data_IF_088494902354
#
_entry.id   IF_088494902354
#
_cell.length_a   1.000
_cell.length_b   1.000
_cell.length_c   1.000
_cell.angle_alpha   90.00
_cell.angle_beta   90.00
_cell.angle_gamma   90.00
#
_symmetry.space_group_name_H-M   'P 1'
#
loop_
_entity.id
_entity.type
_entity.pdbx_description
1 polymer ?
#
# COMPACT_ATOMS: atom_id res chain seq x y z
N UNK A 1 18.83 4.81 -11.24
CA UNK A 1 19.25 3.58 -10.03
C UNK A 1 18.14 3.63 -8.56
N UNK A 2 18.23 2.50 -8.03
CA UNK A 2 17.31 2.62 -7.02
C UNK A 2 18.04 2.84 -5.75
N UNK A 3 17.50 3.56 -4.58
CA UNK A 3 17.85 3.40 -3.05
C UNK A 3 17.62 2.80 -1.95
N UNK A 4 17.23 1.63 -2.28
CA UNK A 4 16.67 0.53 -1.12
C UNK A 4 16.79 0.46 0.02
N UNK A 5 17.81 1.37 0.66
CA UNK A 5 17.94 1.79 1.83
C UNK A 5 17.59 2.94 2.89
N UNK A 6 17.02 3.84 1.83
CA UNK A 6 16.28 4.96 2.06
C UNK A 6 14.68 4.19 2.88
N UNK A 7 14.02 3.33 2.19
CA UNK A 7 13.13 2.50 2.61
C UNK A 7 12.90 1.86 4.23
N UNK A 8 14.24 0.97 3.90
CA UNK A 8 14.74 -0.02 5.48
C UNK A 8 14.85 1.48 6.66
N UNK A 9 15.67 2.44 6.15
CA UNK A 9 15.69 3.61 7.14
C UNK A 9 14.61 4.27 7.63
N UNK A 10 14.06 4.26 6.79
CA UNK A 10 12.24 4.63 7.20
C UNK A 10 11.73 3.71 8.23
N UNK A 11 11.62 2.90 8.20
CA UNK A 11 11.08 1.27 8.85
C UNK A 11 11.50 1.41 10.17
N UNK A 12 12.74 1.86 10.47
CA UNK A 12 13.32 1.67 11.97
C UNK A 12 13.49 2.93 12.24
N UNK A 13 13.34 4.52 11.71
CA UNK A 13 14.08 5.77 12.50
C UNK A 13 12.87 6.35 12.12
N UNK A 14 11.64 6.56 11.64
CA UNK A 14 10.91 7.22 11.00
C UNK A 14 10.38 7.96 12.53
N UNK A 15 9.86 7.30 13.23
CA UNK A 15 9.45 7.53 14.68
C UNK A 15 10.54 8.37 15.34
N UNK A 16 11.79 8.08 15.20
CA UNK A 16 13.16 9.02 15.93
C UNK A 16 13.05 10.19 15.54
N UNK A 17 12.43 10.32 14.05
CA UNK A 17 13.11 11.85 13.24
C UNK A 17 11.87 12.28 13.38
N UNK A 18 10.20 12.04 13.41
CA UNK A 18 9.40 12.71 13.62
C UNK A 18 8.82 13.38 15.36
N UNK A 19 9.91 12.23 16.11
CA UNK A 19 9.44 12.79 17.73
C UNK A 19 11.03 12.90 18.34
N UNK A 20 11.95 13.64 17.66
CA UNK A 20 13.04 13.80 18.10
C UNK A 20 13.65 13.37 18.88
N UNK A 21 13.76 11.71 18.85
CA UNK A 21 14.09 10.69 19.11
C UNK A 21 15.47 10.38 19.44
N UNK A 22 16.25 9.14 19.61
CA UNK A 22 17.69 9.06 19.96
C UNK A 22 18.26 8.80 18.88
N UNK A 23 18.00 8.22 17.47
CA UNK A 23 18.56 7.96 16.39
C UNK A 23 18.33 9.18 15.32
N UNK A 24 17.59 10.26 16.13
CA UNK A 24 17.60 11.53 14.92
C UNK A 24 18.44 12.18 13.79
N UNK A 25 19.63 12.07 14.67
CA UNK A 25 20.73 12.67 14.07
C UNK A 25 21.49 11.91 12.87
N UNK A 26 21.26 10.29 13.37
CA UNK A 26 21.90 9.59 12.17
C UNK A 26 20.73 9.36 11.04
N UNK A 27 19.33 9.86 11.39
CA UNK A 27 18.68 9.63 9.98
C UNK A 27 18.99 10.66 9.60
N UNK A 28 19.02 12.39 9.64
CA UNK A 28 19.48 13.13 8.92
C UNK A 28 20.97 13.02 8.44
N UNK A 29 22.15 12.42 9.01
CA UNK A 29 23.24 11.86 8.29
C UNK A 29 23.30 11.30 7.49
N UNK A 30 22.53 10.19 7.27
CA UNK A 30 21.97 9.05 6.22
C UNK A 30 21.13 9.90 4.81
N UNK A 31 20.10 10.92 5.21
CA UNK A 31 19.81 11.48 4.35
C UNK A 31 20.82 12.48 3.79
N UNK A 32 21.17 12.85 4.43
CA UNK A 32 22.63 14.18 3.79
C UNK A 32 23.57 13.71 2.47
N UNK A 33 23.67 11.88 3.30
CA UNK A 33 24.60 11.40 2.09
C UNK A 33 24.29 11.02 0.98
N UNK A 34 22.73 10.87 1.39
CA UNK A 34 21.63 10.52 0.14
C UNK A 34 21.85 11.69 -0.96
N UNK A 35 21.53 12.84 -0.19
CA UNK A 35 21.64 14.09 -1.16
C UNK A 35 22.97 14.79 -1.61
N UNK A 36 24.18 14.21 -1.26
CA UNK A 36 25.53 14.38 -1.30
C UNK A 36 25.99 13.31 -2.98
N UNK A 37 25.31 11.90 -2.65
CA UNK A 37 24.91 11.53 -3.81
C UNK A 37 24.57 11.78 -4.66
N UNK A 38 23.26 12.20 -4.50
CA UNK A 38 22.76 12.77 -5.91
C UNK A 38 23.08 13.92 -6.39
N UNK A 39 23.81 15.21 -5.63
CA UNK A 39 24.86 15.89 -6.46
C UNK A 39 25.64 15.65 -7.00
N UNK A 40 26.83 14.64 -6.87
CA UNK A 40 27.48 14.29 -7.63
C UNK A 40 27.60 13.65 -8.73
N UNK A 41 25.78 12.96 -8.43
CA UNK A 41 25.51 12.10 -9.93
C UNK A 41 24.83 13.15 -11.31
N UNK A 42 24.02 14.20 -10.21
CA UNK A 42 23.87 15.78 -11.38
C UNK A 42 25.33 16.40 -11.67
N UNK A 43 26.20 16.31 -10.92
CA UNK A 43 27.48 17.25 -11.30
C UNK A 43 28.23 16.24 -12.54
N UNK A 44 28.02 14.93 -12.56
CA UNK A 44 28.40 14.24 -14.01
C UNK A 44 27.91 14.30 -14.96
N UNK A 45 26.24 14.58 -14.99
CA UNK A 45 25.33 14.82 -15.80
C UNK A 45 25.89 15.86 -17.03
N UNK A 46 25.27 15.57 -18.15
CA UNK A 46 25.61 16.50 -19.31
C UNK A 46 24.39 17.67 -19.15
N UNK A 47 23.89 18.96 -19.19
CA UNK A 47 23.67 19.85 -19.42
C UNK A 47 22.25 20.05 -20.11
N UNK A 48 22.04 18.87 -21.42
CA UNK A 48 20.77 18.58 -21.71
C UNK A 48 20.15 16.92 -20.99
N UNK A 49 21.22 16.75 -19.78
CA UNK A 49 19.87 15.53 -19.21
C UNK A 49 19.08 16.19 -17.86
N UNK A 50 17.73 15.79 -18.28
CA UNK A 50 17.14 16.13 -17.22
C UNK A 50 17.62 14.49 -15.93
N UNK A 51 17.48 15.14 -15.20
CA UNK A 51 17.09 13.89 -13.73
C UNK A 51 15.77 13.87 -12.69
N UNK A 52 15.25 12.96 -12.76
CA UNK A 52 14.10 12.57 -11.89
C UNK A 52 14.90 12.13 -11.03
N UNK A 53 13.99 12.55 -9.82
CA UNK A 53 14.00 11.59 -8.42
C UNK A 53 12.50 11.29 -8.07
N UNK A 54 12.00 10.15 -7.91
CA UNK A 54 10.85 10.04 -6.94
C UNK A 54 10.99 8.80 -6.36
N UNK A 55 9.84 8.55 -5.22
CA UNK A 55 9.73 7.77 -4.17
C UNK A 55 8.33 6.92 -4.99
N UNK A 56 8.16 5.81 -4.83
CA UNK A 56 7.47 4.66 -5.70
C UNK A 56 5.70 5.08 -3.70
N UNK A 57 5.74 5.94 -2.92
CA UNK A 57 5.14 5.80 -1.59
C UNK A 57 6.12 6.57 -0.70
N UNK A 58 5.45 7.34 -0.07
CA UNK A 58 5.72 8.07 1.31
C UNK A 58 6.18 7.07 2.35
N UNK A 59 6.16 8.02 3.55
CA UNK A 59 6.31 7.31 5.06
C UNK A 59 5.68 7.49 5.78
N UNK A 60 5.06 7.10 7.44
CA UNK A 60 4.74 7.89 8.33
C UNK A 60 4.86 6.92 9.55
N UNK A 61 4.71 7.25 11.00
CA UNK A 61 5.03 6.89 12.27
C UNK A 61 3.84 5.50 12.38
N UNK A 62 4.57 4.39 12.51
CA UNK A 62 4.19 3.33 12.82
C UNK A 62 3.22 2.94 14.21
N UNK A 63 2.39 2.79 14.36
CA UNK A 63 1.14 2.74 15.87
C UNK A 63 1.23 1.70 15.95
N UNK A 64 0.59 0.44 15.22
CA UNK A 64 0.12 -0.80 15.20
C UNK A 64 0.26 -1.90 13.75
N UNK A 65 0.52 -2.35 14.22
CA UNK A 65 0.04 -3.78 12.88
C UNK A 65 -1.44 -4.41 13.02
N UNK A 66 -1.79 -4.18 11.85
CA UNK A 66 -3.12 -4.73 11.88
C UNK A 66 -3.39 -6.24 11.13
N UNK A 67 -3.54 -7.21 12.05
CA UNK A 67 -3.80 -8.88 11.41
C UNK A 67 -5.19 -9.02 10.90
N UNK A 68 -5.44 -8.70 9.87
CA UNK A 68 -7.16 -8.40 9.14
C UNK A 68 -7.48 -10.34 8.98
N UNK A 69 -6.62 -11.51 8.67
CA UNK A 69 -7.09 -12.94 8.96
C UNK A 69 -7.87 -12.82 10.09
N UNK A 70 -6.59 -12.47 11.29
CA UNK A 70 -7.35 -12.66 12.99
C UNK A 70 -8.65 -12.19 13.12
N UNK A 71 -8.73 -10.92 12.74
CA UNK A 71 -10.14 -10.22 12.86
C UNK A 71 -11.04 -10.68 12.55
N UNK A 72 -10.87 -11.04 11.10
CA UNK A 72 -11.86 -11.80 10.29
C UNK A 72 -12.69 -13.43 11.18
N UNK A 73 -11.48 -13.99 11.68
CA UNK A 73 -11.53 -15.11 12.32
C UNK A 73 -12.49 -14.84 13.56
N UNK A 74 -11.91 -13.84 14.26
CA UNK A 74 -12.86 -13.58 15.61
C UNK A 74 -14.15 -12.69 15.15
N UNK A 75 -14.33 -11.97 14.21
CA UNK A 75 -15.62 -11.70 13.63
C UNK A 75 -16.35 -13.38 13.10
N UNK A 76 -16.14 -14.07 13.03
CA UNK A 76 -16.29 -15.65 12.56
C UNK A 76 -16.71 -15.36 11.10
N UNK A 77 -16.14 -14.66 10.01
CA UNK A 77 -16.04 -13.99 9.27
C UNK A 77 -15.02 -15.37 8.21
N UNK A 78 -14.01 -15.79 9.14
CA UNK A 78 -12.73 -16.62 8.48
C UNK A 78 -12.73 -18.28 9.17
N UNK A 79 -13.06 -19.00 8.76
CA UNK A 79 -12.72 -20.33 9.45
C UNK A 79 -11.76 -21.15 9.11
N UNK A 80 -10.93 -22.33 9.02
CA UNK A 80 -10.19 -22.86 8.54
C UNK A 80 -10.50 -24.79 8.69
N UNK A 81 -10.57 -25.12 7.88
CA UNK A 81 -10.97 -26.78 7.63
C UNK A 81 -9.85 -27.81 8.23
N UNK A 82 -9.08 -27.11 8.80
CA UNK A 82 -7.63 -27.95 9.09
C UNK A 82 -6.74 -27.12 10.68
N UNK A 83 -6.69 -26.89 11.71
CA UNK A 83 -5.13 -26.52 12.52
C UNK A 83 -4.26 -26.07 12.13
N UNK A 84 -3.48 -26.88 11.18
CA UNK A 84 -1.86 -26.35 10.42
C UNK A 84 -2.46 -26.04 8.69
N UNK A 85 -3.19 -24.57 8.82
CA UNK A 85 -3.55 -23.93 7.40
C UNK A 85 -2.45 -22.88 7.03
N UNK A 86 -2.28 -22.83 5.74
CA UNK A 86 -1.23 -22.09 5.08
C UNK A 86 -2.02 -21.61 3.75
N UNK A 87 -3.43 -22.25 2.97
CA UNK A 87 -2.78 -21.97 1.89
C UNK A 87 -4.67 -21.95 1.28
N UNK A 88 -4.77 -21.02 0.56
CA UNK A 88 -6.30 -20.79 0.09
C UNK A 88 -7.32 -22.43 0.00
N UNK A 89 -6.76 -23.64 -0.02
CA UNK A 89 -7.39 -24.88 -0.40
C UNK A 89 -7.60 -25.20 1.71
N UNK A 90 -7.57 -24.62 2.41
CA UNK A 90 -7.42 -24.99 3.93
C UNK A 90 -8.65 -24.17 4.66
N UNK A 91 -9.04 -23.05 3.27
CA UNK A 91 -9.81 -22.16 4.20
C UNK A 91 -11.20 -22.74 4.05
N UNK A 92 -12.43 -23.01 5.49
CA UNK A 92 -13.47 -23.39 5.49
C UNK A 92 -14.54 -23.47 4.75
N UNK A 93 -15.71 -24.00 3.70
CA UNK A 93 -16.55 -23.68 3.00
C UNK A 93 -17.83 -22.47 3.53
N UNK A 94 -17.37 -22.46 5.37
CA UNK A 94 -18.23 -21.69 6.29
C UNK A 94 -17.64 -20.24 6.02
N UNK A 95 -16.30 -20.26 5.67
CA UNK A 95 -15.73 -18.81 6.05
C UNK A 95 -16.36 -17.96 4.66
N UNK A 96 -16.71 -16.19 5.31
CA UNK A 96 -17.50 -15.84 4.37
C UNK A 96 -15.88 -14.82 3.72
N UNK A 97 -14.99 -14.72 3.91
CA UNK A 97 -14.08 -13.63 3.67
C UNK A 97 -12.26 -13.97 3.99
N UNK A 98 -11.43 -13.59 3.00
CA UNK A 98 -10.17 -13.80 3.47
C UNK A 98 -9.33 -12.25 3.23
N UNK A 99 -7.73 -12.36 3.26
CA UNK A 99 -7.03 -11.21 3.03
C UNK A 99 -5.77 -12.16 2.72
N UNK A 100 -5.34 -12.22 1.45
CA UNK A 100 -4.37 -12.73 1.14
C UNK A 100 -3.28 -12.21 0.86
N UNK A 101 -3.07 -10.55 0.75
CA UNK A 101 -2.02 -9.62 0.54
C UNK A 101 -2.85 -8.85 1.55
N UNK A 102 -1.59 -7.26 1.95
CA UNK A 102 -2.32 -6.65 2.74
C UNK A 102 -3.46 -5.56 2.73
N UNK A 103 -3.87 -5.41 2.87
CA UNK A 103 -5.11 -4.64 2.35
C UNK A 103 -6.31 -5.19 1.59
N UNK A 104 -6.01 -6.30 1.50
CA UNK A 104 -6.95 -7.38 -0.08
C UNK A 104 -8.06 -8.06 0.30
N UNK A 105 -9.31 -7.76 0.20
CA UNK A 105 -10.39 -9.12 0.71
C UNK A 105 -10.58 -9.45 -0.56
N UNK A 106 -10.92 -10.92 -0.37
CA UNK A 106 -11.75 -11.53 -1.15
C UNK A 106 -12.77 -12.28 -0.67
N UNK A 107 -14.27 -12.20 -1.30
CA UNK A 107 -14.90 -13.10 -0.46
C UNK A 107 -14.64 -14.63 -0.69
N UNK A 108 -15.20 -15.46 -0.09
CA UNK A 108 -14.83 -16.93 -0.50
C UNK A 108 -15.85 -17.48 -1.32
N UNK A 109 -15.80 -16.75 -2.52
CA UNK A 109 -17.24 -17.36 -3.45
C UNK A 109 -17.41 -18.46 -4.38
N UNK A 110 -18.14 -19.21 -4.23
CA UNK A 110 -18.64 -20.15 -4.97
C UNK A 110 -18.53 -20.16 -6.34
N UNK A 111 -17.44 -21.51 -6.96
CA UNK A 111 -17.39 -21.26 -8.29
C UNK A 111 -15.53 -20.40 -8.38
N UNK A 112 -15.11 -19.48 -7.82
CA UNK A 112 -14.43 -19.07 -7.51
C UNK A 112 -12.62 -19.21 -7.13
N UNK A 113 -13.55 -19.72 -5.46
CA UNK A 113 -12.42 -20.18 -4.37
C UNK A 113 -12.57 -21.85 -4.22
N UNK A 114 -11.53 -22.25 -3.81
CA UNK A 114 -11.64 -23.79 -4.17
C UNK A 114 -12.21 -24.39 -2.89
N UNK A 115 -12.62 -24.00 -2.43
CA UNK A 115 -13.74 -24.37 -1.10
C UNK A 115 -14.87 -22.82 -1.00
N UNK A 116 -14.95 -22.29 -1.47
CA UNK A 116 -16.14 -21.02 -1.96
C UNK A 116 -17.54 -21.26 -1.39
N UNK A 117 -17.78 -20.86 -0.34
CA UNK A 117 -19.19 -21.39 0.04
C UNK A 117 -20.14 -19.98 0.24
N UNK A 118 -19.47 -18.43 -0.55
CA UNK A 118 -20.48 -17.17 -0.56
C UNK A 118 -21.28 -17.86 -2.18
N UNK A 119 -22.47 -18.10 -2.48
CA UNK A 119 -23.27 -17.75 -3.42
C UNK A 119 -23.07 -16.17 -4.61
N UNK A 120 -23.19 -16.25 -5.60
CA UNK A 120 -23.11 -15.38 -6.53
C UNK A 120 -24.16 -14.38 -5.82
N UNK A 121 -25.55 -14.56 -6.15
CA UNK A 121 -26.86 -14.17 -5.43
C UNK A 121 -26.82 -13.49 -3.91
N UNK A 122 -25.50 -14.04 -2.95
CA UNK A 122 -25.48 -13.25 -2.26
C UNK A 122 -24.38 -12.24 -2.09
N UNK A 123 -23.50 -12.66 -3.06
CA UNK A 123 -22.06 -11.93 -3.55
C UNK A 123 -22.19 -10.37 -2.55
N UNK A 124 -22.88 -9.72 -3.38
CA UNK A 124 -23.33 -7.81 -3.33
C UNK A 124 -23.36 -8.08 -1.92
N UNK A 125 -24.83 -8.27 -1.08
CA UNK A 125 -24.87 -8.39 0.48
C UNK A 125 -23.76 -8.51 0.94
N UNK A 126 -23.13 -9.48 0.89
CA UNK A 126 -21.67 -9.60 1.57
C UNK A 126 -20.58 -8.84 1.95
N UNK A 127 -20.58 -8.66 0.12
CA UNK A 127 -19.36 -8.01 0.15
C UNK A 127 -19.59 -6.02 1.13
N UNK A 128 -20.89 -5.97 0.85
CA UNK A 128 -20.78 -4.41 1.48
C UNK A 128 -21.29 -4.57 2.78
N UNK A 129 -21.84 -5.46 3.59
CA UNK A 129 -21.52 -6.06 5.04
C UNK A 129 -20.10 -6.22 5.39
N UNK A 130 -19.59 -6.57 5.07
CA UNK A 130 -17.57 -6.25 5.23
C UNK A 130 -17.41 -5.21 5.36
N UNK A 131 -17.42 -4.28 3.74
CA UNK A 131 -17.18 -3.15 3.40
C UNK A 131 -17.60 -2.35 5.20
N UNK A 132 -18.99 -2.21 5.62
CA UNK A 132 -19.34 -1.50 6.56
C UNK A 132 -18.45 -2.02 7.86
N UNK A 133 -18.09 -2.80 7.97
CA UNK A 133 -17.22 -4.07 9.25
C UNK A 133 -15.51 -2.84 9.74
N UNK A 134 -15.45 -2.96 8.21
CA UNK A 134 -13.96 -2.95 7.95
C UNK A 134 -13.64 -0.83 7.88
N UNK A 135 -14.75 -0.36 7.05
CA UNK A 135 -15.11 1.10 7.35
C UNK A 135 -15.60 1.85 9.07
N UNK A 136 -15.87 0.59 9.93
CA UNK A 136 -15.92 0.53 11.35
C UNK A 136 -15.01 0.70 12.27
N UNK A 137 -13.82 -0.21 11.51
CA UNK A 137 -12.90 -1.12 12.36
C UNK A 137 -12.01 0.18 13.46
N UNK A 138 -11.68 0.42 14.26
CA UNK A 138 -11.41 1.03 15.30
C UNK A 138 -10.08 0.32 16.22
N UNK A 139 -8.87 1.01 16.03
CA UNK A 139 -7.36 0.51 16.41
C UNK A 139 -8.10 1.04 18.05
N UNK A 140 -6.74 0.44 19.31
CA UNK A 140 -6.35 0.48 20.36
C UNK A 140 -6.77 1.58 20.51
N UNK A 141 -6.24 2.92 20.09
CA UNK A 141 -5.91 4.04 20.43
C UNK A 141 -7.52 5.10 19.73
N UNK A 142 -8.44 4.30 19.09
CA UNK A 142 -9.85 4.60 19.24
C UNK A 142 -9.53 5.41 17.89
N UNK A 143 -8.66 5.61 16.84
CA UNK A 143 -8.70 6.01 15.81
C UNK A 143 -9.51 4.80 14.48
N UNK A 144 -9.78 4.90 13.65
CA UNK A 144 -10.36 4.41 12.66
C UNK A 144 -9.11 3.74 11.90
N UNK A 145 -9.33 2.20 11.18
CA UNK A 145 -7.74 1.60 10.64
C UNK A 145 -7.98 2.03 9.54
N UNK A 146 -9.01 2.22 8.70
CA UNK A 146 -9.20 2.77 7.44
C UNK A 146 -9.32 3.85 7.03
N UNK A 147 -9.09 4.89 6.34
CA UNK A 147 -9.23 5.96 5.75
C UNK A 147 -10.41 5.76 4.76
N UNK A 148 -9.90 4.37 3.98
CA UNK A 148 -11.37 4.41 3.10
C UNK A 148 -11.29 2.85 2.63
N UNK A 149 -12.91 2.24 2.16
CA UNK A 149 -12.80 1.22 1.92
C UNK A 149 -13.22 1.07 0.16
N UNK A 150 -12.35 0.76 -0.78
CA UNK A 150 -12.54 0.62 -2.09
C UNK A 150 -13.35 -0.57 -2.63
N UNK A 151 -14.47 -0.76 -3.55
CA UNK A 151 -14.91 -1.59 -4.08
C UNK A 151 -13.79 -2.13 -5.30
N UNK A 152 -13.83 -3.25 -5.87
CA UNK A 152 -12.76 -3.87 -7.03
C UNK A 152 -13.19 -3.11 -8.22
N UNK A 153 -14.31 -2.92 -8.46
CA UNK A 153 -15.18 -1.89 -9.67
C UNK A 153 -14.37 -0.18 -9.64
N UNK A 154 -14.24 0.17 -8.58
CA UNK A 154 -13.86 1.54 -8.00
C UNK A 154 -12.58 1.90 -7.83
N UNK A 155 -11.85 0.51 -7.51
CA UNK A 155 -10.26 0.17 -7.31
C UNK A 155 -9.24 -0.09 -8.88
N UNK A 156 -9.86 -1.03 -9.47
CA UNK A 156 -9.16 -1.21 -10.82
C UNK A 156 -10.06 -1.25 -12.07
N UNK A 157 -9.02 -1.05 -13.07
CA UNK A 157 -10.14 -0.61 -14.51
C UNK A 157 -8.97 -1.83 -15.23
N UNK A 158 -9.56 -2.27 -16.51
CA UNK A 158 -9.14 -2.85 -17.55
C UNK A 158 -9.58 -4.22 -17.31
N UNK A 159 -8.63 -5.16 -18.15
CA UNK A 159 -9.16 -6.60 -18.74
C UNK A 159 -9.11 -7.79 -18.09
N UNK A 160 -8.68 -7.58 -16.89
CA UNK A 160 -7.98 -8.26 -15.56
C UNK A 160 -8.60 -7.47 -14.34
N UNK A 161 -9.17 -7.09 -14.18
CA UNK A 161 -9.88 -6.68 -13.01
C UNK A 161 -11.43 -7.89 -12.16
N UNK A 162 -11.43 -8.41 -13.10
CA UNK A 162 -11.67 -9.55 -13.03
C UNK A 162 -11.25 -10.62 -11.74
N UNK A 163 -9.51 -10.69 -11.80
CA UNK A 163 -9.11 -11.12 -10.65
C UNK A 163 -8.56 -10.11 -9.69
N UNK A 164 -9.24 -9.08 -9.76
CA UNK A 164 -9.16 -8.24 -7.90
C UNK A 164 -9.50 -8.26 -7.58
N UNK A 165 -8.85 -7.53 -6.34
CA UNK A 165 -9.95 -8.19 -4.74
C UNK A 165 -11.14 -7.28 -4.91
N UNK A 166 -12.21 -7.92 -3.84
CA UNK A 166 -13.65 -7.49 -3.94
C UNK A 166 -13.49 -6.18 -3.15
N UNK A 167 -12.50 -6.43 -2.26
CA UNK A 167 -12.75 -4.80 -1.31
C UNK A 167 -11.05 -4.46 -1.22
N UNK A 168 -11.13 -3.27 -1.03
CA UNK A 168 -9.03 -2.32 -1.13
C UNK A 168 -9.16 -1.75 0.05
N UNK A 169 -8.65 -1.85 1.43
CA UNK A 169 -8.62 -0.88 2.58
C UNK A 169 -7.44 -0.31 1.99
N UNK A 170 -7.35 1.06 2.57
CA UNK A 170 -6.54 2.53 2.59
C UNK A 170 -6.46 2.51 3.97
N UNK A 171 -5.28 2.16 4.69
CA UNK A 171 -5.34 2.68 5.78
C UNK A 171 -4.92 3.95 6.33
N UNK A 172 -5.68 4.31 7.37
CA UNK A 172 -5.31 5.63 8.07
C UNK A 172 -3.58 5.31 8.58
N UNK A 173 -2.83 6.78 8.73
CA UNK A 173 -1.26 6.81 9.06
C UNK A 173 -1.81 5.81 10.74
N UNK A 174 -0.69 5.21 10.71
CA UNK A 174 -0.31 4.57 12.10
C UNK A 174 -0.49 3.12 12.28
N UNK A 175 -1.32 2.90 11.15
CA UNK A 175 -1.79 1.31 11.18
C UNK A 175 -0.96 0.79 9.66
N UNK A 176 -0.56 -0.33 10.24
CA UNK A 176 0.38 -0.91 8.99
C UNK A 176 -0.40 -2.37 8.92
N UNK A 177 -1.00 -2.63 7.35
CA UNK A 177 -1.43 -3.44 7.13
C UNK A 177 -1.09 -4.84 6.94
N UNK A 178 -1.40 -5.91 7.64
CA UNK A 178 -1.00 -7.72 7.86
C UNK A 178 -2.15 -8.50 6.65
N UNK A 179 -1.47 -9.36 6.12
CA UNK A 179 -2.27 -10.61 5.27
C UNK A 179 -1.20 -11.56 5.34
N UNK A 180 -1.94 -12.95 5.15
CA UNK A 180 -1.59 -14.10 5.15
C UNK A 180 -2.29 -15.09 6.43
N UNK A 181 -2.26 -16.66 6.39
CA UNK A 181 -2.85 -17.58 7.15
C UNK A 181 -1.86 -18.28 8.19
N UNK A 182 -0.49 -17.53 8.57
CA UNK A 182 -0.02 -17.65 9.47
C UNK A 182 -0.08 -16.48 10.72
N UNK A 183 -0.74 -15.83 11.13
CA UNK A 183 -1.23 -15.12 11.66
C UNK A 183 -1.02 -14.67 13.34
N UNK A 184 -1.18 -13.43 14.02
CA UNK A 184 -0.47 -13.09 15.23
C UNK A 184 -1.66 -14.20 16.38
N UNK A 185 -1.99 -13.94 17.42
CA UNK A 185 -2.73 -14.25 18.22
C UNK A 185 -3.82 -13.16 18.50
N UNK A 186 -3.37 -11.84 18.42
CA UNK A 186 -3.79 -10.59 18.71
C UNK A 186 -3.94 -9.43 17.17
N UNK A 187 -5.40 -9.13 17.27
CA UNK A 187 -5.70 -8.56 15.86
C UNK A 187 -4.75 -7.26 15.74
N UNK A 188 -4.33 -6.67 16.22
CA UNK A 188 -3.30 -5.46 16.56
C UNK A 188 -1.83 -5.94 17.67
N UNK A 189 -0.75 -5.48 16.65
CA UNK A 189 0.44 -5.91 17.43
C UNK A 189 1.26 -4.93 17.32
N UNK A 190 2.37 -4.62 18.04
CA UNK A 190 3.37 -4.11 17.95
C UNK A 190 4.61 -4.39 17.70
N UNK A 191 5.83 -4.15 16.44
CA UNK A 191 6.75 -4.83 16.15
C UNK A 191 8.04 -4.19 16.32
N UNK A 192 9.24 -4.18 15.89
CA UNK A 192 9.70 -3.54 16.10
C UNK A 192 10.18 -2.31 14.86
N UNK A 193 9.46 -2.36 13.84
CA UNK A 193 9.24 -1.37 12.81
C UNK A 193 8.62 0.11 13.74
N UNK A 194 8.85 1.10 13.40
CA UNK A 194 8.73 2.52 13.78
C UNK A 194 7.78 3.04 12.86
N UNK A 195 8.04 3.11 11.43
CA UNK A 195 7.59 3.38 10.19
C UNK A 195 6.67 2.22 9.28
N UNK A 196 6.08 2.99 8.70
CA UNK A 196 5.20 2.37 7.73
C UNK A 196 5.01 3.08 6.12
N UNK A 197 4.44 3.02 5.08
CA UNK A 197 4.21 3.11 3.80
C UNK A 197 3.04 4.26 4.37
N UNK A 198 3.33 5.05 3.81
CA UNK A 198 2.02 5.83 3.48
C UNK A 198 1.64 6.19 1.95
N UNK A 199 0.73 6.83 1.33
CA UNK A 199 -0.36 7.27 0.00
C UNK A 199 -0.19 8.18 -0.32
N UNK A 200 0.43 9.61 0.76
CA UNK A 200 -0.15 10.99 0.50
C UNK A 200 1.34 11.67 0.47
N UNK A 201 2.51 11.25 0.79
CA UNK A 201 3.70 12.02 0.93
C UNK A 201 5.01 11.60 0.33
N UNK A 202 4.89 11.03 -0.75
CA UNK A 202 5.91 10.51 -1.84
C UNK A 202 6.38 11.72 -2.71
N UNK A 203 7.91 11.60 -2.42
CA UNK A 203 8.73 12.66 -3.22
C UNK A 203 8.83 12.71 -4.87
N UNK A 204 8.68 13.56 -5.12
CA UNK A 204 8.88 13.88 -6.56
C UNK A 204 9.61 15.05 -6.58
N UNK A 205 10.70 14.72 -7.63
CA UNK A 205 12.16 16.27 -8.72
C UNK A 205 12.14 16.16 -9.62
N UNK A 206 11.86 16.73 -10.40
CA UNK A 206 12.63 17.10 -11.47
C UNK A 206 13.42 18.47 -11.44
N UNK A 207 14.53 17.96 -12.50
CA UNK A 207 15.38 18.67 -12.36
C UNK A 207 15.23 19.54 -14.51
N UNK A 208 13.85 20.28 -14.04
CA UNK A 208 13.59 20.54 -15.27
C UNK A 208 12.74 22.27 -14.75
N UNK A 209 13.33 23.26 -15.88
CA UNK A 209 12.77 24.49 -15.28
C UNK A 209 11.06 25.08 -15.90
N UNK A 210 10.81 23.70 -16.66
CA UNK A 210 9.35 23.66 -17.73
C UNK A 210 8.71 23.27 -16.61
N UNK A 211 9.03 21.65 -15.83
CA UNK A 211 8.21 21.24 -14.98
C UNK A 211 7.01 21.55 -14.06
N UNK A 212 6.06 21.16 -14.07
CA UNK A 212 4.91 21.71 -13.00
C UNK A 212 4.45 20.50 -12.37
N UNK A 213 5.35 20.77 -11.40
CA UNK A 213 4.74 19.61 -10.15
C UNK A 213 3.78 19.98 -9.07
N UNK A 214 2.24 20.12 -9.47
CA UNK A 214 1.42 20.52 -8.49
C UNK A 214 0.17 19.16 -8.64
N UNK A 215 -0.29 18.43 -7.56
CA UNK A 215 -0.66 17.56 -7.37
C UNK A 215 -0.30 16.06 -8.13
N UNK A 216 0.64 16.04 -7.97
CA UNK A 216 1.65 14.87 -9.25
C UNK A 216 0.71 13.52 -8.48
N UNK A 217 0.84 12.48 -8.76
CA UNK A 217 0.68 10.88 -9.06
C UNK A 217 1.64 10.36 -9.30
N UNK A 218 1.67 8.86 -8.53
CA UNK A 218 2.59 7.91 -9.73
C UNK A 218 2.74 7.84 -10.92
N UNK A 219 1.41 7.87 -11.31
CA UNK A 219 0.64 7.25 -12.60
C UNK A 219 1.39 8.90 -13.74
N UNK A 220 1.68 9.82 -13.15
CA UNK A 220 2.06 11.30 -13.89
C UNK A 220 3.60 10.71 -14.49
N UNK A 221 4.60 9.68 -14.04
CA UNK A 221 5.96 9.64 -14.19
C UNK A 221 6.39 9.21 -15.41
N UNK A 222 5.50 7.95 -15.80
CA UNK A 222 5.86 7.66 -17.11
C UNK A 222 5.54 8.56 -18.12
N UNK A 223 4.51 9.17 -18.49
CA UNK A 223 4.01 10.20 -19.55
C UNK A 223 5.39 10.87 -19.55
N UNK A 224 5.34 11.61 -18.27
CA UNK A 224 6.52 12.77 -17.64
C UNK A 224 7.72 12.33 -18.49
N UNK A 225 8.20 10.94 -18.46
CA UNK A 225 9.58 10.82 -18.89
C UNK A 225 9.62 10.62 -20.09
N UNK A 226 8.80 10.22 -21.12
CA UNK A 226 8.35 9.81 -22.53
C UNK A 226 8.20 11.47 -23.32
N UNK A 227 7.88 12.38 -22.43
CA UNK A 227 7.62 13.48 -22.80
C UNK A 227 8.90 14.39 -23.01
N UNK A 228 9.95 14.28 -21.67
CA UNK A 228 11.26 14.54 -21.46
C UNK A 228 12.04 13.81 -22.90
N UNK A 229 11.64 12.57 -22.95
CA UNK A 229 12.37 12.36 -23.98
C UNK A 229 12.47 12.27 -25.62
N UNK A 230 10.85 13.09 -25.88
CA UNK A 230 10.65 13.57 -26.93
C UNK A 230 10.10 12.24 -27.81
N UNK A 231 9.72 11.49 -27.04
CA UNK A 231 9.24 9.98 -27.55
C UNK A 231 7.61 9.89 -27.57
N UNK A 232 7.27 9.82 -28.77
CA UNK A 232 6.11 9.63 -29.12
C UNK A 232 5.14 8.45 -28.57
N UNK A 233 4.11 8.82 -27.96
CA UNK A 233 3.31 7.75 -27.44
C UNK A 233 2.04 7.88 -27.94
N UNK A 234 1.13 6.84 -27.38
CA UNK A 234 -0.24 6.55 -27.66
C UNK A 234 -0.79 7.50 -25.80
N UNK A 235 -1.54 8.45 -25.53
CA UNK A 235 -1.98 9.05 -24.17
C UNK A 235 -2.82 8.70 -23.34
N UNK A 236 -3.44 7.69 -24.53
CA UNK A 236 -4.40 7.19 -23.93
C UNK A 236 -4.49 5.87 -23.28
N UNK A 237 -3.06 5.39 -23.41
CA UNK A 237 -3.28 4.10 -22.72
C UNK A 237 -2.25 4.17 -21.32
N UNK A 238 -2.28 5.68 -20.86
CA UNK A 238 -1.95 6.05 -19.48
C UNK A 238 -3.23 6.70 -18.69
N UNK A 239 -3.10 6.75 -17.30
CA UNK A 239 -4.01 6.78 -16.61
C UNK A 239 -3.31 8.00 -15.53
N UNK A 240 -2.24 8.83 -15.94
CA UNK A 240 -1.58 9.71 -15.44
C UNK A 240 -1.51 10.63 -17.40
N UNK A 241 -0.75 11.94 -16.46
CA UNK A 241 -0.55 13.28 -17.72
C UNK A 241 0.79 13.31 -17.49
N UNK A 242 1.33 14.10 -18.46
CA UNK A 242 2.49 14.53 -18.09
C UNK A 242 2.93 16.04 -17.50
N UNK A 243 3.81 15.98 -17.03
CA UNK A 243 3.63 17.05 -15.97
C UNK A 243 4.68 18.11 -16.30
N UNK A 244 5.22 17.92 -17.71
CA UNK A 244 6.22 19.10 -18.61
C UNK A 244 5.09 19.73 -20.18
#
# INVERSE_FOLDING_TARGET
GVFMTTDRVNHFLFKDYEQDGEYQQEFFDFYRKVDEYLGKLRDQLADDVTMVVASDHGFTTLEYEVHFNEWLEQQGLLDFSTDDHSELGDISEDATAYSLIPGRFYINLDGREPNGGVSEDDYEEVRDDLKEKLESLEGPNGNKVADRVVTREDAFRGDHSDIAPDLVVVPNHGFDLKAGFKGSEDVFGVGPRNGMHSFDNATLMVDDAEARIQDADLYDITPTILDLMDHDYDRTEFNGSSLV
#
